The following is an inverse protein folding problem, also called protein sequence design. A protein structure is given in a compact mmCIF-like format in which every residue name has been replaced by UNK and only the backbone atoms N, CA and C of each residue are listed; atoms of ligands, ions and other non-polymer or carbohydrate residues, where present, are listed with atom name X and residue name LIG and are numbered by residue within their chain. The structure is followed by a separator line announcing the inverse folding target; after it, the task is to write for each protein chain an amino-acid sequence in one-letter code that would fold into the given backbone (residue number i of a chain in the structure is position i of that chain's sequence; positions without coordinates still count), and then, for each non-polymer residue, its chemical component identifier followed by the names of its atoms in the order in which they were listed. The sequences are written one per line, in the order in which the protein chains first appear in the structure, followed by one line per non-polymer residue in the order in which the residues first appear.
data_IF_533745349665
#
_entry.id   IF_533745349665
#
_cell.length_a   1.000
_cell.length_b   1.000
_cell.length_c   1.000
_cell.angle_alpha   90.00
_cell.angle_beta   90.00
_cell.angle_gamma   90.00
#
_symmetry.space_group_name_H-M   'P 1'
#
loop_
_entity.id
_entity.type
_entity.pdbx_description
1 polymer ?
#
# COMPACT_ATOMS: atom_id res chain seq x y z
N UNK A 1 49.19 33.03 25.98
CA UNK A 1 48.54 32.45 26.54
C UNK A 1 47.33 32.26 25.61
N UNK A 2 47.04 31.70 24.57
CA UNK A 2 45.84 31.71 23.72
C UNK A 2 45.15 30.63 23.50
N UNK A 3 43.53 30.09 23.69
CA UNK A 3 43.10 29.12 23.67
C UNK A 3 43.09 28.11 22.01
N UNK A 4 43.18 27.08 22.45
CA UNK A 4 43.11 26.25 21.19
C UNK A 4 42.35 26.16 20.24
N UNK A 5 42.30 26.21 19.01
CA UNK A 5 41.54 26.02 17.80
C UNK A 5 41.27 24.82 17.67
N UNK A 6 39.96 23.88 18.11
CA UNK A 6 39.98 22.56 18.26
C UNK A 6 39.15 22.50 16.31
N UNK A 7 40.05 21.61 15.99
CA UNK A 7 39.64 21.32 14.22
C UNK A 7 38.57 19.85 14.54
N UNK A 8 37.25 20.30 14.41
CA UNK A 8 36.11 19.27 14.64
C UNK A 8 36.79 18.51 13.17
N UNK A 9 36.75 16.85 13.29
CA UNK A 9 37.16 15.98 12.17
C UNK A 9 35.88 15.45 11.73
N UNK A 10 35.29 15.79 10.59
CA UNK A 10 34.19 15.11 9.97
C UNK A 10 34.74 13.78 9.85
N UNK A 11 34.14 12.78 10.24
CA UNK A 11 34.04 11.55 9.78
C UNK A 11 34.06 10.98 8.12
N UNK A 12 34.92 10.96 6.79
CA UNK A 12 34.66 10.89 5.64
C UNK A 12 34.06 9.23 5.95
N UNK A 13 32.91 9.40 5.80
CA UNK A 13 31.80 8.04 5.39
C UNK A 13 32.99 7.54 4.18
N UNK A 14 33.18 6.08 4.62
CA UNK A 14 33.61 4.87 3.75
C UNK A 14 32.95 4.69 2.46
N UNK A 15 33.32 4.99 1.66
CA UNK A 15 32.54 4.62 0.06
C UNK A 15 32.29 3.34 0.41
N UNK A 16 30.88 3.30 0.37
CA UNK A 16 30.63 1.42 0.60
C UNK A 16 30.64 0.57 -0.58
N UNK A 17 31.54 0.49 -1.46
CA UNK A 17 31.62 -0.27 -2.42
C UNK A 17 30.25 -1.52 -2.15
N UNK A 18 29.07 -1.17 -3.34
CA UNK A 18 28.37 -2.22 -3.06
C UNK A 18 28.74 -3.02 -4.65
N UNK A 19 29.18 -4.01 -4.01
CA UNK A 19 29.42 -5.04 -4.84
C UNK A 19 28.24 -5.54 -5.66
N UNK A 20 27.99 -5.18 -6.85
CA UNK A 20 27.31 -6.03 -7.89
C UNK A 20 27.98 -7.54 -8.76
N UNK A 21 27.68 -7.97 -7.85
CA UNK A 21 27.54 -9.31 -8.44
C UNK A 21 26.88 -10.07 -9.87
N UNK A 22 27.00 -9.50 -11.05
CA UNK A 22 26.65 -9.34 -12.60
C UNK A 22 27.55 -10.79 -12.38
N UNK A 23 26.18 -12.29 -12.07
CA UNK A 23 26.14 -13.75 -12.63
C UNK A 23 26.21 -13.55 -14.35
N UNK A 24 26.99 -13.82 -15.01
CA UNK A 24 27.12 -13.78 -16.14
C UNK A 24 26.97 -15.59 -16.24
N UNK A 25 25.63 -15.32 -17.39
CA UNK A 25 25.41 -17.23 -17.69
C UNK A 25 26.98 -17.15 -19.15
N UNK A 26 27.16 -18.61 -18.80
CA UNK A 26 28.16 -18.86 -19.52
C UNK A 26 27.21 -19.51 -20.54
N UNK A 27 27.72 -18.71 -21.88
CA UNK A 27 27.29 -18.57 -23.38
C UNK A 27 27.83 -20.59 -23.61
N UNK A 28 26.87 -21.53 -23.89
CA UNK A 28 27.48 -22.47 -25.06
C UNK A 28 27.57 -21.94 -26.48
N UNK A 29 28.64 -21.88 -26.95
CA UNK A 29 28.44 -21.65 -28.81
C UNK A 29 27.61 -23.02 -28.99
N UNK A 30 26.53 -22.63 -30.12
CA UNK A 30 26.39 -23.22 -31.23
C UNK A 30 26.41 -21.71 -32.47
N UNK A 31 26.89 -22.39 -33.58
CA UNK A 31 27.16 -21.20 -34.83
C UNK A 31 25.71 -21.85 -35.74
N UNK A 32 25.12 -20.37 -36.58
CA UNK A 32 24.61 -20.55 -37.69
C UNK A 32 23.38 -19.36 -37.74
N UNK A 33 23.36 -18.38 -39.13
CA UNK A 33 24.27 -18.53 -40.33
C UNK A 33 23.30 -16.74 -40.34
N UNK A 34 24.43 -16.23 -41.39
CA UNK A 34 24.03 -14.72 -41.50
C UNK A 34 22.67 -15.11 -42.71
N UNK A 35 21.80 -14.21 -42.97
CA UNK A 35 20.87 -13.44 -44.10
C UNK A 35 21.44 -11.57 -44.00
N UNK A 36 21.47 -11.25 -45.07
CA UNK A 36 21.54 -9.58 -44.94
C UNK A 36 20.12 -8.35 -45.40
N UNK A 37 19.80 -7.40 -44.84
CA UNK A 37 19.51 -6.18 -45.19
C UNK A 37 18.06 -6.52 -45.16
N UNK A 38 17.95 -5.42 -43.92
CA UNK A 38 16.36 -4.78 -43.74
C UNK A 38 16.81 -3.54 -42.80
N UNK A 39 16.80 -2.38 -43.72
CA UNK A 39 17.19 -0.91 -42.37
C UNK A 39 15.33 -0.55 -42.18
N UNK A 40 15.64 0.06 -41.06
CA UNK A 40 14.89 0.98 -40.41
C UNK A 40 15.29 1.28 -39.21
N UNK A 41 15.19 2.67 -38.85
CA UNK A 41 14.86 3.40 -37.51
C UNK A 41 13.20 3.39 -37.48
N UNK A 42 12.79 4.10 -36.72
CA UNK A 42 12.98 5.08 -36.03
C UNK A 42 12.39 4.96 -34.29
N UNK A 43 12.92 5.69 -33.76
CA UNK A 43 12.50 6.41 -32.84
C UNK A 43 11.55 7.59 -33.10
N UNK A 44 9.97 6.78 -32.74
CA UNK A 44 8.45 8.06 -32.64
C UNK A 44 7.93 6.59 -32.19
N UNK A 45 6.52 7.72 -31.43
CA UNK A 45 5.41 7.14 -30.94
C UNK A 45 5.43 6.30 -29.78
N UNK A 46 5.84 7.00 -28.68
CA UNK A 46 5.20 7.29 -27.35
C UNK A 46 3.90 8.17 -27.50
N UNK A 47 2.93 7.67 -27.68
CA UNK A 47 1.64 8.38 -27.17
C UNK A 47 0.78 7.63 -25.72
N UNK A 48 0.15 8.65 -25.18
CA UNK A 48 -0.29 8.10 -23.74
C UNK A 48 -1.71 7.40 -24.77
N UNK A 49 -2.17 6.70 -23.72
CA UNK A 49 -3.66 5.68 -23.65
C UNK A 49 -3.31 4.29 -24.38
N UNK A 50 -3.05 3.16 -23.79
CA UNK A 50 -3.29 1.74 -24.13
C UNK A 50 -4.67 1.45 -23.63
N UNK A 51 -6.11 2.09 -24.55
CA UNK A 51 -7.35 1.23 -24.01
C UNK A 51 -6.85 0.04 -25.06
N UNK A 52 -7.07 -1.07 -24.82
CA UNK A 52 -7.05 -2.08 -26.00
C UNK A 52 -8.22 -2.94 -25.42
N UNK A 53 -9.26 -3.31 -25.99
CA UNK A 53 -10.74 -4.23 -25.15
C UNK A 53 -10.57 -5.19 -25.79
N UNK A 54 -10.95 -5.66 -24.30
CA UNK A 54 -11.14 -6.89 -25.01
C UNK A 54 -12.86 -7.36 -24.56
N UNK A 55 -14.23 -7.13 -25.11
CA UNK A 55 -15.27 -7.64 -24.84
C UNK A 55 -15.72 -8.76 -24.90
N UNK A 56 -16.04 -8.93 -22.89
CA UNK A 56 -16.92 -10.13 -22.73
C UNK A 56 -17.90 -9.27 -21.64
N UNK A 57 -18.96 -9.53 -21.84
CA UNK A 57 -19.79 -9.19 -21.20
C UNK A 57 -19.90 -10.49 -20.17
N UNK A 58 -19.29 -9.26 -18.93
CA UNK A 58 -19.71 -10.64 -17.52
C UNK A 58 -20.01 -9.64 -16.93
N UNK A 59 -21.43 -8.75 -16.48
CA UNK A 59 -21.63 -8.68 -16.16
C UNK A 59 -22.03 -9.76 -14.74
N UNK A 60 -20.66 -9.46 -13.93
CA UNK A 60 -20.99 -10.22 -12.77
C UNK A 60 -22.02 -9.58 -11.87
N UNK A 61 -23.27 -10.47 -11.32
CA UNK A 61 -23.82 -10.14 -10.65
C UNK A 61 -23.63 -9.39 -9.06
N UNK A 62 -23.85 -7.94 -8.99
CA UNK A 62 -23.27 -7.69 -7.49
C UNK A 62 -24.17 -8.99 -6.42
N UNK A 63 -23.41 -9.29 -5.62
CA UNK A 63 -23.24 -10.32 -4.94
C UNK A 63 -25.11 -10.82 -4.43
N UNK A 64 -25.63 -11.33 -4.61
CA UNK A 64 -27.01 -11.32 -3.91
C UNK A 64 -27.11 -11.66 -2.20
N UNK A 65 -27.37 -10.47 -1.63
CA UNK A 65 -27.45 -10.56 -0.61
C UNK A 65 -28.14 -11.68 0.17
N UNK A 66 -27.09 -12.62 0.64
CA UNK A 66 -26.80 -13.15 1.73
C UNK A 66 -26.79 -13.04 3.26
N UNK A 67 -27.02 -13.27 4.06
CA UNK A 67 -26.83 -12.15 5.42
C UNK A 67 -25.34 -13.31 5.93
N UNK A 68 -24.60 -13.19 5.59
CA UNK A 68 -23.59 -14.18 6.25
C UNK A 68 -23.43 -13.89 7.55
N UNK A 69 -22.76 -14.92 8.27
CA UNK A 69 -22.36 -14.45 9.96
C UNK A 69 -21.33 -13.77 10.23
N UNK A 70 -20.76 -13.17 9.00
CA UNK A 70 -19.57 -12.47 8.78
C UNK A 70 -20.09 -11.16 8.89
N UNK A 71 -21.10 -10.43 8.71
CA UNK A 71 -21.10 -9.23 8.44
C UNK A 71 -22.48 -8.88 9.67
N UNK A 72 -22.55 -7.50 9.79
CA UNK A 72 -23.42 -6.51 10.97
C UNK A 72 -24.41 -5.73 10.20
N UNK A 73 -25.14 -5.41 10.42
CA UNK A 73 -26.47 -4.52 10.30
C UNK A 73 -26.91 -3.48 11.50
N UNK A 74 -26.29 -2.24 11.07
CA UNK A 74 -27.09 -1.56 11.69
C UNK A 74 -27.64 -0.06 11.47
N UNK A 75 -29.08 0.15 12.15
CA UNK A 75 -29.43 1.45 11.87
C UNK A 75 -28.91 2.66 12.70
N UNK A 76 -28.17 3.51 11.87
CA UNK A 76 -27.50 4.03 12.94
C UNK A 76 -27.61 5.68 13.31
N UNK A 77 -28.47 6.29 12.17
CA UNK A 77 -28.94 7.31 12.93
C UNK A 77 -29.98 7.34 11.62
N UNK A 78 -31.22 8.73 11.70
CA UNK A 78 -31.87 9.53 11.09
C UNK A 78 -30.80 10.39 9.99
N UNK A 79 -31.34 10.43 9.13
CA UNK A 79 -30.77 11.25 7.71
C UNK A 79 -30.38 12.97 8.13
N UNK A 80 -31.33 13.34 8.81
CA UNK A 80 -31.01 14.67 9.54
C UNK A 80 -30.42 14.55 11.13
N UNK A 81 -29.95 13.35 11.78
CA UNK A 81 -28.96 13.85 12.81
C UNK A 81 -27.82 14.10 12.42
N UNK A 82 -27.41 14.29 10.93
CA UNK A 82 -25.85 14.34 10.65
C UNK A 82 -25.76 15.48 9.58
N UNK A 83 -25.06 16.31 9.63
CA UNK A 83 -25.33 17.79 8.20
C UNK A 83 -24.48 17.31 7.74
N UNK A 84 -24.35 17.94 6.44
CA UNK A 84 -23.21 17.74 5.40
C UNK A 84 -21.99 18.60 6.20
N UNK A 85 -20.49 17.95 6.00
CA UNK A 85 -19.60 18.08 6.26
C UNK A 85 -19.22 17.54 7.60
N UNK A 86 -20.09 16.90 8.48
CA UNK A 86 -19.86 16.47 9.58
C UNK A 86 -19.17 14.63 8.92
N UNK A 87 -18.67 14.19 10.41
CA UNK A 87 -18.10 12.86 10.87
C UNK A 87 -18.82 13.17 12.40
N UNK A 88 -19.67 11.35 12.55
CA UNK A 88 -19.29 10.84 13.81
C UNK A 88 -19.08 9.37 13.76
N UNK A 89 -18.72 9.15 14.95
CA UNK A 89 -18.55 7.73 15.14
C UNK A 89 -19.51 6.87 15.60
N UNK A 90 -20.23 6.08 15.01
CA UNK A 90 -21.10 5.01 15.00
C UNK A 90 -21.09 3.64 15.59
N UNK A 91 -22.06 3.03 16.83
CA UNK A 91 -21.48 1.47 17.07
C UNK A 91 -22.58 0.89 15.97
N UNK A 92 -21.97 -0.41 15.90
CA UNK A 92 -22.53 -1.54 15.07
C UNK A 92 -22.95 -2.70 15.52
N UNK A 93 -22.77 -2.58 17.31
CA UNK A 93 -22.83 -3.64 18.58
C UNK A 93 -21.52 -4.48 17.82
N UNK A 94 -21.05 -4.85 17.51
CA UNK A 94 -19.87 -5.61 16.86
C UNK A 94 -18.54 -4.76 16.48
N UNK A 95 -17.97 -3.66 16.75
CA UNK A 95 -17.56 -2.58 16.29
C UNK A 95 -18.01 -0.96 16.06
N UNK A 96 -17.05 -0.23 15.87
CA UNK A 96 -17.23 0.98 15.36
C UNK A 96 -17.10 1.68 14.29
N UNK A 97 -17.84 2.33 13.59
CA UNK A 97 -17.85 2.70 12.70
C UNK A 97 -17.38 4.43 12.48
N UNK A 98 -16.86 5.15 11.41
CA UNK A 98 -16.90 6.63 10.90
C UNK A 98 -18.00 6.64 10.24
N UNK A 99 -19.08 7.46 10.38
CA UNK A 99 -19.74 7.83 9.27
C UNK A 99 -19.88 9.31 9.15
N UNK A 100 -19.92 9.22 7.83
CA UNK A 100 -19.34 11.23 7.12
C UNK A 100 -20.16 11.23 6.45
N UNK A 101 -20.96 12.42 6.41
CA UNK A 101 -21.83 13.14 5.12
C UNK A 101 -21.26 14.13 4.08
N UNK A 102 -21.25 14.14 3.03
CA UNK A 102 -20.64 15.11 2.47
C UNK A 102 -21.28 15.25 0.83
N UNK A 103 -21.02 16.26 0.16
CA UNK A 103 -22.24 16.88 -0.61
C UNK A 103 -23.24 16.15 -0.61
N UNK A 104 -23.91 15.70 0.36
CA UNK A 104 -25.62 14.69 0.84
C UNK A 104 -25.55 13.65 0.73
N UNK A 105 -23.97 13.07 0.38
CA UNK A 105 -23.88 12.15 0.17
C UNK A 105 -23.48 11.07 1.73
N UNK A 106 -23.52 9.96 1.74
CA UNK A 106 -22.94 9.20 3.06
C UNK A 106 -21.88 8.44 2.72
N UNK A 107 -20.72 7.96 3.44
CA UNK A 107 -19.89 7.26 3.61
C UNK A 107 -19.50 6.48 4.60
N UNK A 108 -19.28 5.20 5.16
CA UNK A 108 -19.16 5.02 6.40
C UNK A 108 -17.67 4.34 6.49
N UNK A 109 -16.86 4.41 6.87
CA UNK A 109 -15.39 3.93 6.97
C UNK A 109 -14.63 4.00 8.38
N UNK A 110 -13.47 2.92 8.80
CA UNK A 110 -12.82 2.55 9.66
C UNK A 110 -13.08 3.43 10.88
N UNK A 111 -13.01 3.80 11.89
CA UNK A 111 -12.86 5.05 13.08
C UNK A 111 -11.38 5.61 12.92
N UNK A 112 -10.74 4.74 13.43
CA UNK A 112 -9.66 4.83 13.35
C UNK A 112 -8.18 4.84 12.61
N UNK A 113 -7.34 5.70 12.99
CA UNK A 113 -6.39 5.82 11.92
C UNK A 113 -5.38 4.66 11.92
N UNK A 114 -5.28 3.66 10.91
CA UNK A 114 -4.67 2.43 11.22
C UNK A 114 -2.88 3.01 11.11
N UNK A 115 -2.63 3.84 11.70
CA UNK A 115 -0.84 4.12 11.52
C UNK A 115 -1.03 3.89 13.72
N UNK A 116 -1.43 4.89 14.09
CA UNK A 116 -1.46 4.18 15.25
C UNK A 116 -2.80 4.32 16.50
N UNK A 117 -3.80 4.03 15.31
CA UNK A 117 -5.09 4.14 16.32
C UNK A 117 -5.61 5.64 16.74
N UNK A 118 -5.67 6.35 16.26
CA UNK A 118 -6.15 8.51 16.00
C UNK A 118 -7.56 8.09 15.99
N UNK A 119 -8.45 8.34 16.88
CA UNK A 119 -9.94 9.11 16.60
C UNK A 119 -9.96 9.95 15.37
N UNK A 120 -10.38 8.92 13.82
CA UNK A 120 -10.84 9.96 13.08
C UNK A 120 -11.72 10.79 12.71
N UNK A 121 -12.79 10.96 13.92
CA UNK A 121 -13.64 12.05 14.17
C UNK A 121 -13.37 12.95 14.67
N UNK A 122 -12.02 13.51 15.75
CA UNK A 122 -11.54 14.14 15.73
C UNK A 122 -10.21 14.69 14.57
N UNK A 123 -10.44 14.35 13.26
CA UNK A 123 -9.90 14.67 12.59
C UNK A 123 -10.15 15.70 11.57
N UNK A 124 -9.78 16.33 10.28
CA UNK A 124 -10.81 17.15 9.49
C UNK A 124 -10.88 16.60 8.37
N UNK A 125 -12.24 17.03 8.10
CA UNK A 125 -13.02 16.03 6.47
C UNK A 125 -12.97 17.56 5.75
N UNK A 126 -12.40 17.10 4.78
CA UNK A 126 -11.81 18.03 3.68
C UNK A 126 -12.23 17.40 2.13
N UNK A 127 -12.63 17.89 1.05
CA UNK A 127 -12.51 17.77 -0.09
C UNK A 127 -12.87 16.24 -0.33
N UNK A 128 -13.68 15.88 0.44
CA UNK A 128 -13.15 14.25 -0.08
C UNK A 128 -12.51 13.42 0.75
N UNK A 129 -11.83 13.82 1.77
CA UNK A 129 -10.28 13.12 2.32
C UNK A 129 -11.25 13.61 4.12
N UNK A 130 -10.57 12.45 4.59
CA UNK A 130 -10.17 12.30 6.01
C UNK A 130 -8.66 12.92 6.47
N UNK A 131 -8.40 13.61 7.40
CA UNK A 131 -7.09 14.00 7.83
C UNK A 131 -6.79 13.88 9.36
N UNK A 132 -5.93 12.45 9.68
CA UNK A 132 -5.95 12.14 10.58
C UNK A 132 -4.94 13.37 11.66
N UNK A 133 -5.78 13.40 12.78
CA UNK A 133 -5.44 14.55 13.59
C UNK A 133 -4.27 14.64 14.38
N UNK A 134 -3.34 13.17 14.25
CA UNK A 134 -2.28 13.21 15.16
C UNK A 134 -0.81 13.37 14.30
N UNK A 135 -0.89 12.65 13.23
CA UNK A 135 0.03 12.97 12.17
C UNK A 135 -0.25 13.26 10.44
N UNK A 136 -1.06 13.49 10.21
CA UNK A 136 -1.62 14.19 9.02
C UNK A 136 -1.88 13.01 8.16
N UNK A 137 -1.67 11.83 8.48
CA UNK A 137 -2.34 10.98 7.50
C UNK A 137 -3.52 10.84 6.64
N UNK A 138 -3.60 11.14 5.44
CA UNK A 138 -4.98 11.45 4.62
C UNK A 138 -5.69 10.34 3.69
N UNK A 139 -6.90 10.31 4.17
CA UNK A 139 -7.73 8.98 3.48
C UNK A 139 -8.27 9.53 2.69
N UNK A 140 -9.05 9.09 1.56
CA UNK A 140 -10.19 9.05 0.61
C UNK A 140 -11.36 8.19 1.24
N UNK A 141 -12.48 9.24 1.61
CA UNK A 141 -13.90 8.37 2.19
C UNK A 141 -14.50 7.59 1.48
N UNK A 142 -14.18 7.88 -0.03
CA UNK A 142 -15.05 6.85 -1.09
C UNK A 142 -14.51 5.66 -1.37
N UNK A 143 -12.98 5.73 -1.47
CA UNK A 143 -12.14 4.31 -1.71
C UNK A 143 -11.44 3.71 -0.37
N UNK A 144 -11.39 4.84 1.03
CA UNK A 144 -10.69 4.49 2.36
C UNK A 144 -9.09 4.30 1.98
N UNK A 145 -8.93 4.61 0.76
CA UNK A 145 -6.70 4.47 0.62
C UNK A 145 -6.96 5.81 1.06
N UNK A 146 -5.56 5.29 1.53
CA UNK A 146 -4.35 6.82 2.41
C UNK A 146 -3.58 6.91 0.99
N UNK A 147 -3.65 8.43 1.04
CA UNK A 147 -3.47 8.73 -0.03
C UNK A 147 -2.05 9.87 0.35
N UNK A 148 -2.07 10.39 1.48
CA UNK A 148 -0.95 10.79 2.62
C UNK A 148 -0.41 10.07 3.50
N UNK A 149 0.60 9.70 3.81
CA UNK A 149 1.68 9.54 4.79
C UNK A 149 1.42 10.01 6.31
N UNK A 150 1.72 9.63 7.13
CA UNK A 150 2.57 8.27 7.25
C UNK A 150 1.70 7.32 7.89
N UNK A 151 2.11 5.65 7.34
CA UNK A 151 1.08 4.93 7.47
C UNK A 151 1.73 4.02 6.30
N UNK A 152 0.81 2.46 6.49
CA UNK A 152 1.39 1.67 5.58
C UNK A 152 -0.38 1.17 4.65
N UNK A 153 -1.31 1.20 5.73
CA UNK A 153 -2.06 0.42 5.48
C UNK A 153 -3.80 1.75 5.11
N UNK A 154 -4.59 1.40 4.11
CA UNK A 154 -6.15 1.75 4.06
C UNK A 154 -7.03 1.79 5.44
N UNK A 155 -7.90 2.64 5.03
CA UNK A 155 -9.10 2.05 5.55
C UNK A 155 -10.58 1.14 4.96
N UNK A 156 -10.68 0.25 5.92
CA UNK A 156 -11.67 -0.49 5.44
C UNK A 156 -13.51 0.43 5.41
N UNK A 157 -13.88 0.33 3.88
CA UNK A 157 -15.45 0.99 3.61
C UNK A 157 -16.28 0.12 3.87
N UNK A 158 -17.44 0.44 4.37
CA UNK A 158 -18.85 -0.27 5.00
C UNK A 158 -19.50 0.06 4.01
N UNK A 159 -20.51 -0.63 3.38
CA UNK A 159 -21.72 -0.38 3.06
C UNK A 159 -22.81 0.36 3.67
N UNK A 160 -23.31 2.10 3.01
CA UNK A 160 -24.47 2.30 3.48
C UNK A 160 -25.57 2.54 2.42
N UNK A 161 -26.27 2.29 3.35
CA UNK A 161 -28.02 2.76 2.69
C UNK A 161 -28.85 3.80 3.41
N UNK A 162 -29.95 4.50 2.82
CA UNK A 162 -30.91 4.81 3.15
C UNK A 162 -32.20 4.18 3.08
N UNK A 163 -32.78 4.04 4.14
CA UNK A 163 -33.98 3.26 3.84
C UNK A 163 -35.05 4.14 4.74
N UNK A 164 -36.38 4.77 4.78
CA UNK A 164 -37.60 5.58 5.16
C UNK A 164 -36.44 6.87 6.29
N UNK A 165 -35.81 7.83 5.77
CA UNK A 165 -35.00 8.12 6.10
C UNK A 165 -34.19 7.99 7.44
N UNK A 166 -33.67 6.68 7.25
CA UNK A 166 -32.48 5.57 8.13
C UNK A 166 -31.00 5.36 7.55
N UNK A 167 -29.93 5.90 8.26
CA UNK A 167 -29.06 5.75 7.42
C UNK A 167 -28.84 4.06 8.32
N UNK A 168 -28.22 3.35 7.15
CA UNK A 168 -28.24 1.82 7.68
C UNK A 168 -26.64 1.47 7.29
N UNK A 169 -25.46 1.09 7.96
CA UNK A 169 -24.33 0.74 8.05
C UNK A 169 -24.58 -1.27 7.58
N UNK A 170 -23.61 -1.60 6.54
CA UNK A 170 -23.53 -2.92 6.94
C UNK A 170 -21.84 -3.27 6.45
N UNK A 171 -21.25 -3.82 7.11
CA UNK A 171 -20.02 -3.77 7.75
C UNK A 171 -19.86 -5.37 7.91
N UNK A 172 -18.30 -5.62 7.22
CA UNK A 172 -17.59 -7.13 7.96
C UNK A 172 -16.98 -6.96 9.51
N UNK A 173 -17.61 -7.76 9.95
CA UNK A 173 -16.99 -8.13 11.71
C UNK A 173 -15.34 -7.76 11.51
N UNK A 174 -15.06 -8.83 10.81
CA UNK A 174 -13.58 -8.59 11.32
C UNK A 174 -12.96 -7.49 10.41
N UNK A 175 -13.11 -6.97 9.52
CA UNK A 175 -12.86 -5.55 9.07
C UNK A 175 -13.38 -4.25 10.34
N UNK A 176 -14.20 -4.18 11.08
CA UNK A 176 -14.36 -3.97 12.20
C UNK A 176 -13.93 -3.56 12.95
N UNK A 177 -12.59 -5.03 13.42
CA UNK A 177 -11.78 -5.28 14.18
C UNK A 177 -10.16 -5.00 14.17
N UNK A 178 -10.04 -4.95 12.85
CA UNK A 178 -8.91 -4.40 12.15
C UNK A 178 -8.67 -3.29 12.00
N UNK A 179 -9.73 -2.63 11.63
CA UNK A 179 -9.65 -0.77 11.14
C UNK A 179 -8.38 -0.82 10.32
N UNK A 180 -8.13 -1.84 9.56
CA UNK A 180 -7.32 -1.71 8.33
C UNK A 180 -7.38 -2.20 7.51
N UNK A 181 -7.03 -2.02 6.05
CA UNK A 181 -7.28 -2.96 4.74
C UNK A 181 -5.97 -2.42 4.35
N UNK A 182 -5.23 -3.55 3.84
CA UNK A 182 -3.90 -3.77 2.78
C UNK A 182 -4.77 -3.31 0.94
N UNK A 183 -4.00 -2.26 0.62
CA UNK A 183 -4.73 -2.50 -1.06
C UNK A 183 -4.58 -4.10 -1.79
N UNK A 184 -4.98 -4.34 -2.22
CA UNK A 184 -4.68 -5.51 -3.49
C UNK A 184 -2.99 -5.12 -4.03
N UNK A 185 -2.45 -6.51 -4.43
CA UNK A 185 -1.10 -6.36 -4.92
C UNK A 185 -0.98 -7.71 -5.92
N UNK A 186 -0.43 -6.85 -7.23
CA UNK A 186 -0.30 -8.29 -7.80
C UNK A 186 1.08 -8.84 -7.43
N UNK A 187 1.22 -10.05 -8.15
CA UNK A 187 1.91 -11.22 -7.77
C UNK A 187 3.30 -11.13 -7.61
N UNK A 188 4.62 -11.68 -8.04
CA UNK A 188 5.41 -11.64 -8.59
C UNK A 188 5.29 -13.11 -9.29
N UNK A 189 5.22 -12.52 -10.33
CA UNK A 189 5.53 -13.50 -11.62
C UNK A 189 7.12 -13.99 -11.76
N UNK A 190 6.98 -15.12 -10.95
CA UNK A 190 7.88 -16.15 -11.09
C UNK A 190 8.18 -16.67 -12.69
N UNK A 191 9.02 -16.45 -13.72
CA UNK A 191 9.46 -17.17 -14.47
C UNK A 191 9.86 -16.54 -16.30
N UNK A 192 10.97 -16.63 -16.31
CA UNK A 192 11.87 -17.28 -17.10
C UNK A 192 11.61 -16.28 -18.96
N UNK A 193 12.49 -15.68 -18.80
CA UNK A 193 13.21 -15.58 -20.75
C UNK A 193 12.18 -14.96 -21.60
N UNK A 194 11.08 -14.13 -21.27
CA UNK A 194 10.99 -13.38 -22.50
C UNK A 194 11.69 -12.55 -23.80
N UNK A 195 11.73 -12.29 -24.33
CA UNK A 195 12.45 -11.80 -25.93
C UNK A 195 12.31 -10.64 -25.56
N UNK A 196 11.58 -9.50 -24.69
CA UNK A 196 11.46 -8.80 -24.51
C UNK A 196 11.65 -7.82 -23.26
N UNK A 197 12.44 -7.46 -22.96
CA UNK A 197 13.52 -7.24 -21.61
C UNK A 197 12.87 -6.77 -20.86
N UNK A 198 13.30 -7.50 -19.44
CA UNK A 198 13.18 -7.21 -17.98
C UNK A 198 13.35 -6.27 -17.34
N UNK A 199 11.83 -5.90 -16.91
CA UNK A 199 12.12 -4.04 -15.97
C UNK A 199 11.96 -4.50 -14.56
N UNK A 200 13.31 -4.79 -14.47
CA UNK A 200 13.99 -4.64 -13.02
C UNK A 200 14.08 -3.35 -11.93
N UNK A 201 13.36 -3.47 -11.13
CA UNK A 201 13.66 -2.51 -10.25
C UNK A 201 14.29 -2.68 -8.99
N UNK A 202 15.51 -1.77 -8.46
CA UNK A 202 16.38 -1.83 -7.13
C UNK A 202 16.16 -0.81 -6.45
N UNK A 203 15.46 -0.78 -5.22
CA UNK A 203 15.35 -0.25 -3.95
C UNK A 203 15.98 -0.13 -3.16
N UNK A 204 16.89 1.49 -2.82
CA UNK A 204 18.04 1.58 -2.62
C UNK A 204 17.50 1.97 -0.31
N UNK A 205 17.78 1.12 0.77
CA UNK A 205 17.00 1.57 1.62
C UNK A 205 15.56 0.60 2.07
N UNK A 206 15.92 0.25 2.80
CA UNK A 206 14.57 -0.43 3.76
C UNK A 206 13.55 -0.29 4.59
N UNK A 207 13.96 1.31 4.84
CA UNK A 207 13.11 2.39 5.64
C UNK A 207 11.64 2.09 5.02
N UNK A 208 10.49 3.20 5.77
CA UNK A 208 9.21 2.88 5.58
C UNK A 208 9.20 3.61 4.13
N UNK A 209 10.07 4.24 3.19
CA UNK A 209 9.62 4.82 2.21
C UNK A 209 10.09 4.10 1.08
N UNK A 210 11.37 3.17 1.33
CA UNK A 210 11.66 1.98 0.37
C UNK A 210 10.21 0.97 0.15
N UNK A 211 9.86 0.18 1.75
CA UNK A 211 8.95 -0.58 1.50
C UNK A 211 7.92 0.09 0.80
N UNK A 212 7.18 0.99 1.21
CA UNK A 212 5.98 2.05 0.78
C UNK A 212 6.01 1.85 -0.81
N UNK A 213 7.67 2.05 -1.41
CA UNK A 213 7.32 1.98 -2.72
C UNK A 213 7.53 0.90 -3.54
N UNK A 214 8.01 -0.30 -2.76
CA UNK A 214 7.68 -2.00 -2.98
C UNK A 214 6.15 -2.21 -2.82
N UNK A 215 5.54 -1.55 -2.26
CA UNK A 215 4.03 -1.78 -1.99
C UNK A 215 3.40 -1.61 -3.16
N UNK A 216 3.68 0.09 -3.53
CA UNK A 216 2.76 0.68 -4.15
C UNK A 216 3.27 0.30 -6.02
N UNK A 217 4.26 0.01 -6.21
CA UNK A 217 4.73 -1.00 -7.14
C UNK A 217 3.92 -2.48 -7.09
N UNK A 218 3.87 -2.93 -6.41
CA UNK A 218 3.05 -4.40 -6.65
C UNK A 218 1.32 -3.98 -6.57
N UNK A 219 0.60 -3.05 -5.82
CA UNK A 219 -0.26 -2.30 -6.25
C UNK A 219 -0.60 -1.51 -7.33
N UNK A 220 -0.13 -0.82 -8.45
CA UNK A 220 0.11 -0.97 -9.73
C UNK A 220 0.47 -1.44 -10.40
N UNK A 221 0.22 -2.87 -10.07
CA UNK A 221 0.26 -3.99 -11.09
C UNK A 221 1.50 -4.16 -11.38
N UNK A 222 3.10 -3.98 -10.98
CA UNK A 222 4.29 -4.37 -11.76
C UNK A 222 4.23 -5.70 -10.91
N UNK A 223 4.26 -6.36 -11.58
CA UNK A 223 4.81 -8.16 -11.56
C UNK A 223 6.21 -8.47 -12.03
N UNK A 224 6.88 -7.88 -12.06
CA UNK A 224 8.37 -8.12 -12.26
C UNK A 224 9.70 -8.14 -10.95
N UNK A 225 10.77 -8.04 -10.94
CA UNK A 225 11.01 -8.43 -9.83
C UNK A 225 11.59 -7.29 -9.48
N UNK A 226 11.44 -6.73 -7.85
CA UNK A 226 11.94 -5.71 -6.84
C UNK A 226 12.89 -6.63 -5.86
N UNK A 227 14.16 -5.76 -6.00
CA UNK A 227 15.20 -6.06 -5.49
C UNK A 227 15.00 -4.62 -4.31
N UNK A 228 14.60 -5.12 -2.79
CA UNK A 228 15.54 -4.02 -1.99
C UNK A 228 16.55 -4.05 -1.30
N UNK A 229 17.37 -3.06 -1.49
CA UNK A 229 18.93 -3.28 -1.18
C UNK A 229 19.07 -2.47 0.46
N UNK A 230 19.74 -3.01 1.26
CA UNK A 230 19.85 -1.86 2.35
C UNK A 230 20.89 -2.87 3.54
N UNK A 231 21.78 -2.15 3.99
CA UNK A 231 22.83 -2.23 4.99
C UNK A 231 22.03 -2.54 6.34
N UNK A 232 20.88 -2.53 6.80
CA UNK A 232 20.02 -2.86 8.10
C UNK A 232 20.15 -4.63 7.93
N UNK A 233 20.37 -4.88 9.15
CA UNK A 233 20.46 -6.15 9.47
C UNK A 233 18.91 -7.06 9.46
N UNK A 234 17.90 -6.21 9.68
CA UNK A 234 16.42 -6.52 10.14
C UNK A 234 15.79 -5.74 8.99
N UNK A 235 14.15 -6.80 9.32
CA UNK A 235 13.57 -6.64 7.89
C UNK A 235 13.12 -4.90 7.99
N UNK A 236 12.38 -4.22 7.37
CA UNK A 236 12.08 -3.29 7.34
C UNK A 236 11.09 -2.70 8.80
N UNK A 237 11.50 -1.87 9.23
CA UNK A 237 11.18 -1.26 10.93
C UNK A 237 10.48 0.40 10.95
N UNK A 238 10.35 -0.05 12.43
CA UNK A 238 9.51 1.75 12.56
C UNK A 238 10.48 2.04 13.28
N UNK A 239 11.61 3.06 12.53
CA UNK A 239 12.57 3.80 13.21
C UNK A 239 12.04 4.63 13.98
N UNK A 240 10.93 5.50 13.85
CA UNK A 240 10.53 6.41 14.99
C UNK A 240 9.95 5.90 16.14
N UNK A 241 9.52 4.52 16.18
CA UNK A 241 8.77 3.76 17.42
C UNK A 241 9.93 3.71 18.36
N UNK A 242 11.16 3.13 17.93
CA UNK A 242 12.47 2.82 18.53
C UNK A 242 12.59 4.28 19.46
N UNK A 243 12.66 5.26 18.84
CA UNK A 243 13.06 6.59 19.89
C UNK A 243 11.89 7.16 20.73
N UNK A 244 10.60 6.72 20.28
CA UNK A 244 9.32 7.76 21.07
C UNK A 244 8.74 6.48 21.61
N UNK A 245 9.00 5.36 21.41
CA UNK A 245 8.48 4.10 22.92
C UNK A 245 9.47 3.50 23.29
N UNK A 246 9.73 3.27 24.31
CA UNK A 246 11.09 2.44 24.39
C UNK A 246 10.69 1.20 25.29
N UNK A 247 9.32 0.86 25.31
CA UNK A 247 8.70 -0.64 25.59
C UNK A 247 8.20 -1.76 24.07
N UNK A 248 9.18 -1.67 23.19
CA UNK A 248 8.87 -2.10 22.28
C UNK A 248 9.72 -3.44 21.93
N UNK A 249 8.96 -4.50 21.26
CA UNK A 249 9.34 -5.53 21.11
C UNK A 249 9.57 -5.97 19.64
N UNK A 250 10.95 -6.76 19.47
CA UNK A 250 11.59 -6.29 17.62
C UNK A 250 10.58 -6.78 16.69
N UNK A 251 8.94 -7.45 16.98
CA UNK A 251 8.07 -7.98 16.74
C UNK A 251 7.25 -6.53 16.54
N UNK A 252 6.99 -6.15 17.41
CA UNK A 252 6.23 -4.60 17.36
C UNK A 252 6.47 -3.24 16.40
N UNK A 253 8.02 -3.51 16.37
CA UNK A 253 8.95 -2.55 15.56
C UNK A 253 8.56 -3.01 13.82
N UNK A 254 8.10 -4.09 13.80
CA UNK A 254 8.41 -4.64 12.20
C UNK A 254 7.45 -3.65 11.67
N UNK A 255 7.37 -3.18 10.48
CA UNK A 255 5.95 -2.47 10.00
C UNK A 255 5.32 -3.66 8.65
N UNK A 256 5.67 -5.03 8.60
CA UNK A 256 4.84 -5.80 8.24
C UNK A 256 5.48 -7.00 8.83
N UNK A 257 4.71 -7.89 8.48
CA UNK A 257 5.16 -9.35 8.92
C UNK A 257 5.86 -10.21 8.12
N UNK A 258 6.81 -11.27 8.46
CA UNK A 258 7.86 -11.61 7.72
C UNK A 258 7.06 -12.31 6.25
N UNK A 259 5.62 -12.95 6.38
CA UNK A 259 4.87 -13.61 5.54
C UNK A 259 4.23 -12.56 4.19
N UNK A 260 3.82 -11.47 4.76
CA UNK A 260 3.72 -10.54 3.84
C UNK A 260 4.71 -10.22 3.14
N UNK A 261 6.26 -10.08 3.68
CA UNK A 261 7.26 -9.45 2.67
C UNK A 261 7.17 -10.77 2.03
N UNK A 262 7.38 -11.68 2.37
CA UNK A 262 7.50 -13.07 1.28
C UNK A 262 6.63 -12.75 0.16
N UNK A 263 5.38 -12.61 0.58
CA UNK A 263 4.12 -12.63 -0.56
C UNK A 263 4.23 -11.78 -1.52
N UNK A 264 4.89 -10.62 -1.59
CA UNK A 264 5.49 -9.53 -2.47
C UNK A 264 7.03 -9.69 -2.85
N UNK A 265 7.55 -9.99 -2.17
CA UNK A 265 9.07 -10.97 -2.71
C UNK A 265 9.55 -12.24 -3.54
N UNK A 266 8.25 -13.08 -3.43
CA UNK A 266 8.27 -14.52 -3.49
C UNK A 266 9.81 -14.90 -4.14
N UNK A 267 10.53 -14.83 -3.57
CA UNK A 267 12.10 -15.54 -4.29
C UNK A 267 11.28 -16.32 -5.52
N UNK A 268 11.90 -15.96 -6.71
CA UNK A 268 12.32 -17.23 -7.54
C UNK A 268 13.96 -17.90 -7.41
N UNK A 269 13.43 -18.69 -6.26
CA UNK A 269 14.74 -19.65 -5.98
C UNK A 269 14.27 -20.60 -6.76
N UNK A 270 15.17 -21.54 -7.72
CA UNK A 270 15.03 -23.04 -8.22
C UNK A 270 14.55 -24.04 -7.25
N UNK A 271 13.79 -24.64 -7.02
CA UNK A 271 13.47 -26.04 -6.15
C UNK A 271 15.22 -26.55 -6.66
N UNK A 272 16.12 -26.69 -5.74
CA UNK A 272 17.41 -27.03 -5.59
C UNK A 272 16.92 -29.16 -5.84
N UNK A 273 17.39 -29.48 -6.92
CA UNK A 273 17.48 -31.00 -6.61
C UNK A 273 18.96 -31.36 -6.01
#
# INVERSE_FOLDING_TARGET
MRPDSGKIIYAVHKAVDVKVELSLLDKEKEVDGLSPNGKASPFAECRANGALGHGSDDETPLPLYQKSKDYVEASVCHVKDLENGQMREVDLGSGRALLIKEHGEFSALAHKCPHYGAPLVKGVLSKGHVRCPWHGACFNISTGDIEDFPGLDSLPIFQVRVEKDKVIICANKQALQTQKRTKPMARCSAVTNSSAGFSHVLIIGSGPAGLVCAETLRQEGFADRIVICTVDRHPPYDRPKLSKSLECTPEQLRLRSTDFLQTMTLNCSPKER
#
